data_IF_933339569681
#
_entry.id   IF_933339569681
#
_cell.length_a   1.000
_cell.length_b   1.000
_cell.length_c   1.000
_cell.angle_alpha   90.00
_cell.angle_beta   90.00
_cell.angle_gamma   90.00
#
_symmetry.space_group_name_H-M   'P 1'
#
loop_
_entity.id
_entity.type
_entity.pdbx_description
1 polymer ?
#
# COMPACT_ATOMS: atom_id res chain seq x y z
N UNK A 1 6.67 -3.68 8.87
CA UNK A 1 6.99 -2.92 7.41
C UNK A 1 6.78 -2.10 7.50
N UNK A 2 7.07 -1.41 6.22
CA UNK A 2 8.00 0.19 5.64
C UNK A 2 7.28 0.28 4.13
N UNK A 3 6.05 1.33 4.31
CA UNK A 3 5.54 1.81 3.00
C UNK A 3 6.33 3.46 2.70
N UNK A 4 7.03 3.73 1.68
CA UNK A 4 7.06 4.84 1.61
C UNK A 4 7.20 4.75 -0.13
N UNK A 5 7.42 6.69 -0.03
CA UNK A 5 7.65 7.63 -1.46
C UNK A 5 8.94 7.10 -1.82
N UNK A 6 9.18 8.37 -2.93
CA UNK A 6 10.96 7.89 -3.27
C UNK A 6 11.54 7.66 -3.80
N UNK A 7 10.97 6.17 -4.69
CA UNK A 7 10.95 5.39 -5.26
C UNK A 7 12.17 4.47 -4.53
N UNK A 8 13.09 3.75 -5.48
CA UNK A 8 14.31 2.89 -4.87
C UNK A 8 14.84 3.46 -3.66
N UNK A 9 15.19 4.69 -3.74
CA UNK A 9 15.77 5.80 -3.22
C UNK A 9 15.39 5.34 -1.58
N UNK A 10 14.13 5.78 -1.49
CA UNK A 10 12.69 5.65 0.00
C UNK A 10 12.99 4.25 0.65
N UNK A 11 14.00 3.31 0.08
CA UNK A 11 14.62 2.03 0.81
C UNK A 11 15.52 2.44 1.78
N UNK A 12 15.58 3.54 1.90
CA UNK A 12 16.85 3.84 2.71
C UNK A 12 15.91 4.21 4.27
N UNK A 13 14.07 4.67 3.89
CA UNK A 13 14.07 4.90 5.09
C UNK A 13 13.74 3.82 6.38
N UNK A 14 13.79 2.50 5.76
CA UNK A 14 13.57 1.39 6.34
C UNK A 14 14.91 1.32 7.37
N UNK A 15 15.58 1.86 7.41
CA UNK A 15 17.17 1.94 8.48
C UNK A 15 16.93 2.15 9.46
N UNK A 16 15.92 3.10 9.32
CA UNK A 16 15.04 4.23 10.48
C UNK A 16 14.50 3.16 11.27
N UNK A 17 13.58 2.36 10.56
CA UNK A 17 12.40 1.41 10.89
C UNK A 17 13.42 0.24 11.80
N UNK A 18 14.57 -0.21 11.02
CA UNK A 18 15.69 -1.37 11.83
C UNK A 18 16.07 -1.08 13.42
N UNK A 19 16.94 0.37 13.39
CA UNK A 19 17.32 1.27 14.31
C UNK A 19 16.15 1.60 15.29
N UNK A 20 14.91 1.74 14.91
CA UNK A 20 13.47 2.00 16.11
C UNK A 20 13.17 0.74 17.00
N UNK A 21 13.38 -0.33 15.89
CA UNK A 21 12.89 -1.64 16.63
C UNK A 21 14.33 -2.17 17.24
N UNK A 22 15.48 -2.00 17.27
CA UNK A 22 16.28 -2.68 17.70
C UNK A 22 16.38 -2.21 19.02
N UNK A 23 16.54 -1.05 19.14
CA UNK A 23 16.82 0.30 20.60
C UNK A 23 15.51 -0.29 21.25
N UNK A 24 14.18 -1.14 21.02
CA UNK A 24 13.73 -1.31 21.86
C UNK A 24 13.10 -3.40 21.91
N UNK A 25 14.47 -3.65 21.46
CA UNK A 25 14.13 -4.99 21.59
C UNK A 25 13.31 -5.81 21.05
N UNK A 26 13.07 -5.54 19.54
CA UNK A 26 12.23 -5.79 18.55
C UNK A 26 12.96 -6.59 17.41
N UNK A 27 12.73 -7.55 17.16
CA UNK A 27 13.89 -8.34 16.22
C UNK A 27 13.86 -9.72 16.56
N UNK A 28 14.66 -10.54 15.54
CA UNK A 28 15.19 -12.44 15.85
C UNK A 28 16.47 -12.29 16.62
N UNK A 29 16.12 -12.83 17.74
CA UNK A 29 17.32 -13.14 18.68
C UNK A 29 18.38 -14.12 17.84
N UNK A 30 19.81 -13.46 17.70
CA UNK A 30 20.77 -14.07 17.00
C UNK A 30 21.76 -14.67 17.91
N UNK A 31 21.59 -14.61 19.12
CA UNK A 31 22.29 -15.04 20.19
C UNK A 31 23.40 -13.67 21.01
N UNK A 32 23.86 -12.54 19.53
CA UNK A 32 24.68 -11.37 19.76
C UNK A 32 23.63 -10.03 20.23
N UNK A 33 22.49 -10.17 19.66
CA UNK A 33 21.69 -9.15 19.44
C UNK A 33 20.51 -9.62 18.75
N UNK A 34 19.14 -8.56 18.82
CA UNK A 34 18.24 -8.38 17.94
C UNK A 34 18.24 -8.25 16.68
N UNK A 35 18.00 -8.65 15.30
CA UNK A 35 17.94 -8.46 14.29
C UNK A 35 16.10 -7.88 13.90
N UNK A 36 16.16 -6.87 13.32
CA UNK A 36 14.55 -6.46 13.13
C UNK A 36 14.38 -7.07 11.71
N UNK A 37 13.25 -7.53 11.26
CA UNK A 37 13.00 -7.51 9.19
C UNK A 37 12.36 -6.98 9.70
N UNK A 38 12.65 -6.19 8.08
CA UNK A 38 11.64 -4.99 7.99
C UNK A 38 11.16 -5.08 6.21
N UNK A 39 10.02 -5.94 5.66
CA UNK A 39 9.93 -5.60 4.56
C UNK A 39 9.63 -4.32 4.03
N UNK A 40 10.37 -3.68 3.14
CA UNK A 40 9.54 -2.22 2.64
C UNK A 40 8.97 -2.41 1.49
N UNK A 41 8.09 -1.32 0.74
CA UNK A 41 7.71 -1.29 -0.55
C UNK A 41 7.82 -0.17 -0.56
N UNK A 42 8.27 0.38 -1.67
CA UNK A 42 8.42 2.15 -2.03
C UNK A 42 7.26 1.84 -3.24
N UNK A 43 6.78 3.53 -3.71
CA UNK A 43 6.07 4.02 -4.63
C UNK A 43 6.77 5.26 -5.30
N UNK A 44 6.70 4.98 -6.91
CA UNK A 44 7.35 6.55 -7.62
C UNK A 44 6.41 8.13 -7.38
N UNK A 45 6.88 8.70 -6.65
CA UNK A 45 6.54 10.23 -6.14
C UNK A 45 7.69 11.26 -6.38
N UNK A 46 8.42 10.53 -7.26
CA UNK A 46 9.85 11.58 -7.61
C UNK A 46 9.58 12.71 -8.73
N UNK A 47 8.36 12.63 -9.70
CA UNK A 47 7.70 14.14 -9.98
C UNK A 47 6.68 15.03 -9.14
N UNK A 48 6.57 14.30 -8.17
CA UNK A 48 5.60 15.60 -7.21
C UNK A 48 6.21 16.20 -6.64
N UNK A 49 6.39 17.42 -6.95
CA UNK A 49 7.05 18.66 -5.67
C UNK A 49 9.14 18.50 -6.20
N UNK A 50 9.28 17.56 -5.53
CA UNK A 50 10.82 17.64 -5.85
C UNK A 50 12.19 16.35 -5.94
N UNK A 51 12.38 15.97 -6.95
CA UNK A 51 12.57 14.67 -7.08
C UNK A 51 14.28 14.53 -5.84
N UNK A 52 14.14 15.77 -5.62
CA UNK A 52 15.38 15.74 -4.20
C UNK A 52 15.14 15.45 -2.55
N UNK A 53 13.99 15.65 -2.95
CA UNK A 53 13.39 15.69 -2.05
C UNK A 53 13.09 14.06 -1.69
N UNK A 54 13.30 12.92 -0.32
CA UNK A 54 12.76 11.75 -0.93
C UNK A 54 13.13 11.21 1.05
N UNK A 55 11.83 10.30 1.27
CA UNK A 55 12.51 9.40 2.89
C UNK A 55 13.93 8.72 3.06
N UNK A 56 14.17 9.36 3.91
CA UNK A 56 15.82 8.99 4.80
C UNK A 56 15.33 7.93 5.84
N UNK A 57 16.34 7.81 6.57
CA UNK A 57 16.40 6.69 7.91
C UNK A 57 15.79 7.35 9.03
N UNK A 58 16.13 8.79 8.92
CA UNK A 58 15.18 10.03 10.31
C UNK A 58 13.45 9.75 9.96
N UNK A 59 13.40 9.87 8.62
CA UNK A 59 11.45 10.23 8.45
C UNK A 59 11.25 8.60 8.99
N UNK A 60 12.14 7.73 8.37
CA UNK A 60 11.64 5.96 8.63
C UNK A 60 11.60 5.85 10.41
N UNK A 61 12.34 6.34 11.07
CA UNK A 61 12.57 6.59 12.32
C UNK A 61 11.29 7.33 13.49
N UNK A 62 11.02 8.69 12.65
CA UNK A 62 9.69 9.39 12.83
C UNK A 62 8.59 8.90 12.94
N UNK A 63 8.23 7.80 11.91
CA UNK A 63 7.22 7.41 11.18
C UNK A 63 6.96 6.12 12.36
N UNK A 64 7.80 5.65 13.03
CA UNK A 64 7.70 4.56 13.95
C UNK A 64 7.10 5.43 15.29
N UNK A 65 8.05 6.49 15.58
CA UNK A 65 7.30 7.20 16.67
C UNK A 65 5.83 7.95 16.63
N UNK A 66 5.50 8.45 15.53
CA UNK A 66 4.14 8.19 15.20
C UNK A 66 2.75 7.52 14.47
N UNK A 67 3.49 5.98 14.76
CA UNK A 67 2.50 4.94 14.71
C UNK A 67 1.24 5.41 15.36
N UNK A 68 -0.09 5.41 14.84
CA UNK A 68 -1.44 5.09 15.51
C UNK A 68 -2.05 4.17 15.06
N UNK A 69 -3.35 3.69 16.05
CA UNK A 69 -3.80 2.42 16.18
C UNK A 69 -5.23 2.73 15.06
N UNK A 70 -5.49 3.83 14.40
CA UNK A 70 -6.03 4.21 13.51
C UNK A 70 -5.46 5.20 12.64
N UNK A 71 -4.63 4.54 11.57
CA UNK A 71 -4.29 5.10 10.20
C UNK A 71 -4.87 6.50 9.94
N UNK A 72 -4.28 7.52 9.50
CA UNK A 72 -4.40 8.99 9.00
C UNK A 72 -4.95 8.25 7.56
N UNK A 73 -5.79 9.34 6.46
CA UNK A 73 -5.83 8.68 5.02
C UNK A 73 -5.61 10.24 4.67
N UNK A 74 -5.66 10.01 3.17
CA UNK A 74 -5.06 11.44 2.26
C UNK A 74 -3.52 11.31 2.32
N UNK A 75 -2.97 12.31 1.99
CA UNK A 75 -1.79 12.85 1.76
C UNK A 75 -1.20 13.22 2.91
N UNK A 76 -0.68 12.05 3.25
CA UNK A 76 -0.12 11.34 4.66
C UNK A 76 0.87 10.41 4.22
N UNK A 77 2.22 10.80 4.98
CA UNK A 77 3.13 9.35 4.74
C UNK A 77 3.69 8.91 3.52
N UNK A 78 3.81 7.56 3.07
CA UNK A 78 3.97 7.35 1.37
C UNK A 78 2.94 8.11 0.43
N UNK A 79 1.33 8.62 1.25
CA UNK A 79 0.33 8.76 0.13
C UNK A 79 1.04 10.45 -0.17
N UNK A 80 1.77 11.08 0.44
CA UNK A 80 2.11 12.20 0.08
C UNK A 80 1.99 13.06 -1.20
N UNK A 81 2.78 12.12 -1.86
CA UNK A 81 2.97 12.54 -3.30
C UNK A 81 2.45 11.21 -4.21
N UNK A 82 1.37 10.76 -3.85
CA UNK A 82 0.46 9.44 -4.63
C UNK A 82 -0.11 10.69 -5.68
N UNK A 83 -0.27 9.33 -6.66
CA UNK A 83 -1.20 10.01 -7.61
C UNK A 83 -1.51 9.04 -8.72
N UNK A 84 -2.79 9.05 -9.56
CA UNK A 84 -3.52 7.90 -10.37
C UNK A 84 -3.74 8.61 -11.85
N UNK A 85 -3.50 7.70 -12.42
CA UNK A 85 -4.43 8.21 -13.94
C UNK A 85 -3.39 8.82 -15.11
N UNK A 86 -2.29 8.25 -14.85
CA UNK A 86 -0.90 8.72 -15.93
C UNK A 86 -1.05 8.08 -17.07
N UNK A 87 -1.63 7.28 -17.29
CA UNK A 87 -1.88 7.03 -19.29
C UNK A 87 -1.26 8.05 -20.07
N UNK A 88 -1.85 9.48 -19.68
CA UNK A 88 -1.66 10.43 -20.73
C UNK A 88 -0.85 11.54 -19.61
N UNK A 89 0.53 10.94 -18.96
CA UNK A 89 1.44 11.88 -18.68
C UNK A 89 1.08 12.34 -17.05
N UNK A 90 2.18 12.59 -16.56
CA UNK A 90 1.96 13.14 -14.88
C UNK A 90 1.55 14.49 -14.80
N UNK A 91 1.21 15.47 -15.98
CA UNK A 91 0.85 16.44 -15.42
C UNK A 91 -0.48 16.39 -15.84
N UNK A 92 -1.28 15.25 -16.10
CA UNK A 92 -2.55 14.69 -16.15
C UNK A 92 -2.83 14.08 -15.13
N UNK A 93 -2.29 13.82 -14.42
CA UNK A 93 -2.29 12.97 -13.10
C UNK A 93 -3.25 13.28 -11.91
N UNK A 94 -4.52 12.55 -11.68
CA UNK A 94 -4.77 13.26 -10.16
C UNK A 94 -4.72 13.14 -9.17
N UNK A 95 -4.85 13.78 -8.24
CA UNK A 95 -3.84 13.79 -6.39
C UNK A 95 -4.76 12.19 -6.23
N UNK A 96 -4.41 11.28 -5.14
CA UNK A 96 -4.46 10.37 -4.37
C UNK A 96 -3.82 10.66 -2.86
N UNK A 97 -3.44 9.30 -2.12
CA UNK A 97 -2.95 8.84 -1.26
C UNK A 97 -3.09 7.86 -0.13
N UNK A 98 -2.99 7.80 0.86
CA UNK A 98 -3.17 6.93 1.61
C UNK A 98 -4.69 6.27 2.13
N UNK A 99 -5.10 5.33 1.94
CA UNK A 99 -6.48 5.30 2.12
C UNK A 99 -6.48 3.59 2.87
N UNK A 100 -7.51 3.77 3.84
CA UNK A 100 -8.05 2.60 4.61
C UNK A 100 -9.54 2.06 4.22
N UNK A 101 -9.69 1.09 4.37
CA UNK A 101 -10.88 -0.07 5.25
C UNK A 101 -10.62 -1.40 5.81
N UNK A 102 -11.53 -1.35 6.48
CA UNK A 102 -11.93 -2.68 7.59
C UNK A 102 -13.34 -3.42 7.69
N UNK A 103 -13.51 -4.51 7.80
CA UNK A 103 -14.70 -5.13 8.03
C UNK A 103 -14.50 -6.06 9.33
N UNK A 104 -14.88 -6.10 10.43
CA UNK A 104 -16.02 -7.00 11.27
C UNK A 104 -17.50 -7.54 11.37
N UNK A 105 -16.98 -8.84 11.20
CA UNK A 105 -17.62 -9.79 10.87
C UNK A 105 -18.34 -10.49 11.94
N UNK A 106 -19.47 -10.71 12.32
CA UNK A 106 -20.13 -11.81 13.10
C UNK A 106 -18.94 -13.33 14.14
N UNK A 107 -18.36 -13.37 15.07
CA UNK A 107 -17.72 -13.99 15.60
C UNK A 107 -16.20 -13.26 16.15
N UNK A 108 -16.21 -11.94 15.34
CA UNK A 108 -15.10 -10.83 15.80
C UNK A 108 -14.28 -11.29 15.06
N UNK A 109 -14.35 -11.71 13.61
CA UNK A 109 -12.98 -11.77 13.30
C UNK A 109 -12.82 -10.37 12.15
N UNK A 110 -11.85 -9.63 11.91
CA UNK A 110 -11.70 -8.37 11.62
C UNK A 110 -10.42 -8.74 10.32
N UNK A 111 -10.75 -8.05 9.76
CA UNK A 111 -10.26 -7.81 8.18
C UNK A 111 -9.64 -6.48 7.77
N UNK A 112 -8.50 -5.66 7.47
CA UNK A 112 -8.39 -4.45 7.19
C UNK A 112 -7.14 -4.28 6.02
N UNK A 113 -7.27 -3.30 5.63
CA UNK A 113 -6.46 -2.73 4.51
C UNK A 113 -6.18 -1.68 4.89
N UNK A 114 -4.57 -1.12 4.67
CA UNK A 114 -4.05 0.31 4.17
C UNK A 114 -3.71 0.16 2.93
N UNK A 115 -2.93 1.21 2.17
CA UNK A 115 -3.55 1.45 0.53
C UNK A 115 -2.73 2.87 0.68
N UNK A 116 -1.03 2.22 0.01
CA UNK A 116 -0.80 3.69 -0.85
C UNK A 116 -1.23 4.17 -2.39
N UNK A 117 -1.88 5.00 -3.16
CA UNK A 117 -2.05 4.40 -4.45
C UNK A 117 -1.66 5.08 -5.42
N UNK A 118 -0.42 4.70 -6.00
CA UNK A 118 0.32 5.70 -6.94
C UNK A 118 0.33 4.92 -8.68
N UNK A 119 -1.18 4.25 -8.57
CA UNK A 119 -1.09 3.64 -10.29
C UNK A 119 -0.75 4.53 -11.38
N UNK A 120 -0.85 3.79 -12.79
CA UNK A 120 -0.84 4.28 -13.72
C UNK A 120 -2.21 4.25 -14.81
N UNK A 121 -2.89 3.25 -14.05
CA UNK A 121 -4.16 3.48 -14.13
C UNK A 121 -5.01 4.20 -13.40
N UNK A 122 -6.27 4.27 -14.08
CA UNK A 122 -7.26 5.52 -13.12
C UNK A 122 -7.97 4.08 -12.49
N UNK A 123 -8.73 5.38 -11.57
CA UNK A 123 -9.80 4.04 -10.65
C UNK A 123 -11.25 4.39 -10.80
N UNK A 124 -11.71 2.99 -10.79
CA UNK A 124 -13.09 2.94 -11.11
C UNK A 124 -13.88 2.27 -10.19
N UNK A 125 -14.73 2.44 -10.33
CA UNK A 125 -16.17 2.71 -9.58
C UNK A 125 -16.51 0.89 -10.00
N UNK A 126 -16.69 -0.42 -8.92
CA UNK A 126 -16.51 -1.78 -9.17
C UNK A 126 -17.95 -2.44 -9.79
N UNK A 127 -18.36 -1.23 -9.28
CA UNK A 127 -20.30 -1.76 -9.52
C UNK A 127 -20.82 -1.34 -10.54
N UNK A 128 -20.27 0.33 -11.22
CA UNK A 128 -20.98 0.83 -12.44
C UNK A 128 -19.72 0.63 -13.39
N UNK A 129 -18.33 0.91 -12.80
CA UNK A 129 -17.48 0.50 -14.11
C UNK A 129 -16.71 2.63 -14.09
N UNK A 130 -18.12 3.48 -13.73
CA UNK A 130 -17.11 4.63 -13.68
C UNK A 130 -16.33 4.78 -13.48
N UNK A 131 -15.38 5.66 -14.44
CA UNK A 131 -14.18 6.66 -14.12
C UNK A 131 -14.25 6.92 -13.00
N UNK A 132 -13.63 7.29 -11.99
CA UNK A 132 -13.43 7.81 -9.98
C UNK A 132 -12.42 8.89 -10.08
N UNK A 133 -10.96 8.30 -10.21
CA UNK A 133 -10.04 9.02 -10.82
C UNK A 133 -9.46 9.01 -11.83
N UNK A 134 -8.62 9.88 -12.87
CA UNK A 134 -8.74 9.23 -14.22
C UNK A 134 -7.67 10.56 -14.72
N UNK A 135 -7.00 10.26 -16.24
CA UNK A 135 -6.19 11.14 -16.37
C UNK A 135 -7.26 12.59 -16.93
N UNK A 136 -6.53 13.41 -16.39
CA UNK A 136 -7.28 15.26 -17.01
C UNK A 136 -7.14 15.20 -17.96
N UNK A 137 -8.53 16.16 -18.27
CA UNK A 137 -8.87 15.89 -19.91
C UNK A 137 -8.97 15.16 -20.53
N UNK A 138 -10.16 15.11 -21.75
CA UNK A 138 -11.07 14.35 -22.54
C UNK A 138 -10.31 13.61 -23.73
N UNK A 139 -8.91 13.62 -24.30
CA UNK A 139 -8.41 13.59 -25.32
C UNK A 139 -7.04 13.14 -24.67
N UNK A 140 -6.32 12.26 -25.31
CA UNK A 140 -4.58 11.95 -25.30
C UNK A 140 -4.30 10.90 -25.72
N UNK A 141 -3.16 10.91 -26.53
CA UNK A 141 -2.61 8.93 -27.06
C UNK A 141 -2.24 8.58 -25.53
N UNK A 142 -2.21 7.59 -25.39
CA UNK A 142 -1.52 6.75 -23.92
C UNK A 142 0.01 7.04 -24.22
N UNK A 143 0.72 7.25 -23.60
CA UNK A 143 1.87 7.24 -23.73
C UNK A 143 2.52 6.01 -23.86
N UNK A 144 3.66 5.69 -24.81
CA UNK A 144 4.40 4.22 -24.65
C UNK A 144 5.24 4.34 -23.34
N UNK A 145 5.80 5.08 -23.04
CA UNK A 145 6.38 5.42 -21.58
C UNK A 145 5.26 5.38 -20.69
N UNK A 146 5.01 4.46 -20.38
CA UNK A 146 3.93 4.40 -19.04
C UNK A 146 5.11 4.60 -17.98
N UNK A 147 5.22 6.10 -17.06
CA UNK A 147 6.49 6.17 -16.12
C UNK A 147 5.81 4.38 -15.23
N UNK A 148 7.33 4.60 -14.19
CA UNK A 148 7.33 3.87 -13.15
C UNK A 148 6.13 3.58 -11.96
N UNK A 149 5.64 3.63 -11.59
CA UNK A 149 3.69 3.78 -10.96
C UNK A 149 3.78 2.64 -10.02
N UNK A 150 2.65 2.46 -8.43
CA UNK A 150 3.14 1.37 -7.96
C UNK A 150 1.81 1.37 -7.05
N UNK A 151 0.84 0.35 -6.42
CA UNK A 151 0.25 0.65 -5.57
C UNK A 151 0.68 -0.16 -4.69
N UNK A 152 0.68 0.31 -3.33
CA UNK A 152 1.14 -0.53 -2.32
C UNK A 152 0.82 -0.41 -0.84
N UNK A 153 0.74 -1.63 -0.40
CA UNK A 153 -0.01 -1.45 1.11
C UNK A 153 0.31 -3.07 1.56
N UNK A 154 -1.36 -3.05 2.29
CA UNK A 154 -1.12 -4.78 3.55
C UNK A 154 -2.75 -4.77 4.09
N UNK A 155 -3.02 -5.64 4.17
CA UNK A 155 -3.86 -6.85 4.72
C UNK A 155 -3.33 -6.76 6.18
N UNK A 156 -4.51 -6.74 6.67
CA UNK A 156 -4.32 -6.80 8.70
C UNK A 156 -5.34 -7.67 8.68
N UNK A 157 -5.15 -8.63 9.61
CA UNK A 157 -6.40 -9.71 9.75
C UNK A 157 -6.07 -10.39 11.54
N UNK A 158 -6.98 -10.23 12.41
CA UNK A 158 -6.44 -11.23 13.57
C UNK A 158 -6.89 -12.75 13.61
N UNK A 159 -6.91 -13.11 12.20
CA UNK A 159 -6.95 -14.49 11.54
C UNK A 159 -5.86 -15.21 12.59
N UNK A 160 -5.67 -16.51 12.55
CA UNK A 160 -4.55 -17.35 12.56
C UNK A 160 -4.51 -17.76 11.54
N UNK A 161 -3.55 -17.84 10.68
CA UNK A 161 -2.43 -17.65 9.55
C UNK A 161 -1.29 -18.30 9.46
N UNK A 162 -0.98 -19.72 8.72
CA UNK A 162 0.11 -19.59 8.87
C UNK A 162 1.13 -19.06 7.21
N UNK A 163 2.57 -19.13 7.23
CA UNK A 163 3.04 -18.43 6.16
C UNK A 163 2.52 -18.46 4.66
N UNK A 164 1.74 -19.35 4.54
CA UNK A 164 1.96 -19.95 3.10
C UNK A 164 -0.15 -19.78 3.05
N UNK A 165 -0.79 -19.45 4.26
CA UNK A 165 -1.79 -19.03 3.80
C UNK A 165 -2.24 -17.68 4.09
N UNK A 166 -1.23 -16.94 4.79
CA UNK A 166 -0.95 -15.16 4.62
C UNK A 166 -0.30 -14.84 3.14
N UNK A 167 0.28 -16.08 2.33
CA UNK A 167 0.98 -15.58 1.00
C UNK A 167 -0.08 -15.07 0.54
N UNK A 168 -0.80 -16.58 0.73
CA UNK A 168 -2.22 -16.82 -0.39
C UNK A 168 -3.12 -16.05 -0.01
N UNK A 169 -3.45 -14.67 1.18
CA UNK A 169 -3.71 -14.18 1.51
C UNK A 169 -3.14 -12.44 0.69
N UNK A 170 -2.35 -12.18 0.68
CA UNK A 170 -1.62 -11.51 0.29
C UNK A 170 -1.28 -11.40 -1.84
N UNK A 171 -2.10 -12.63 -2.56
CA UNK A 171 -2.01 -12.85 -3.49
C UNK A 171 -3.54 -12.49 -4.09
N UNK A 172 -4.74 -12.97 -3.47
CA UNK A 172 -5.76 -13.15 -3.66
C UNK A 172 -6.32 -11.63 -2.96
N UNK A 173 -6.09 -10.44 -2.26
CA UNK A 173 -5.92 -9.40 -1.58
C UNK A 173 -5.36 -8.49 -3.12
N UNK A 174 -4.54 -8.72 -4.10
CA UNK A 174 -4.55 -8.53 -5.42
C UNK A 174 -5.68 -8.15 -6.35
N UNK A 175 -6.73 -8.92 -6.36
CA UNK A 175 -7.63 -9.19 -7.06
C UNK A 175 -8.82 -8.00 -6.70
N UNK A 176 -8.74 -7.53 -5.27
CA UNK A 176 -9.70 -5.94 -5.03
C UNK A 176 -8.52 -5.00 -5.81
N UNK A 177 -7.59 -4.85 -5.63
CA UNK A 177 -6.69 -4.01 -6.74
C UNK A 177 -7.05 -4.16 -7.83
N UNK A 178 -6.86 -5.10 -8.98
CA UNK A 178 -7.75 -4.85 -9.90
C UNK A 178 -8.87 -5.24 -10.50
N UNK A 179 -9.83 -4.92 -9.47
CA UNK A 179 -11.41 -4.44 -9.83
C UNK A 179 -11.61 -3.23 -9.88
N UNK A 180 -10.65 -2.28 -8.99
CA UNK A 180 -10.88 -0.89 -8.83
C UNK A 180 -10.13 -0.25 -10.10
N UNK A 181 -8.53 -0.83 -10.19
CA UNK A 181 -7.85 -0.18 -10.97
C UNK A 181 -7.32 -0.62 -12.17
N UNK A 182 -7.71 0.38 -13.67
CA UNK A 182 -7.51 -0.41 -14.86
C UNK A 182 -6.52 0.39 -16.07
N UNK A 183 -5.61 0.10 -16.15
CA UNK A 183 -5.28 -1.23 -16.38
C UNK A 183 -4.60 -1.41 -14.58
N UNK A 184 -4.44 -2.42 -13.95
CA UNK A 184 -3.41 -2.78 -12.91
C UNK A 184 -2.56 -3.89 -13.37
N UNK A 185 -0.90 -4.07 -12.36
CA UNK A 185 -0.40 -4.91 -12.93
C UNK A 185 0.39 -5.02 -14.15
N UNK A 186 0.69 -3.64 -14.50
CA UNK A 186 1.73 -3.21 -15.87
C UNK A 186 2.96 -3.66 -15.54
N UNK A 187 3.71 -3.77 -15.98
CA UNK A 187 5.17 -3.95 -16.30
C UNK A 187 5.60 -2.78 -15.94
N UNK A 188 4.98 -1.50 -15.92
CA UNK A 188 5.25 -0.14 -14.95
C UNK A 188 4.70 -0.44 -13.54
N UNK A 189 4.20 -1.15 -12.76
CA UNK A 189 3.47 -1.04 -12.13
C UNK A 189 4.03 -2.09 -11.01
N UNK A 190 4.71 -1.31 -9.64
CA UNK A 190 5.12 -2.41 -8.67
C UNK A 190 4.44 -3.23 -7.88
N UNK A 191 3.67 -3.07 -7.87
CA UNK A 191 2.49 -3.32 -7.16
C UNK A 191 2.42 -4.38 -6.17
N UNK A 192 2.32 -4.40 -4.95
CA UNK A 192 3.43 -5.00 -3.11
C UNK A 192 1.99 -4.75 -2.67
N UNK A 193 1.40 -5.90 -2.19
CA UNK A 193 0.45 -6.25 -1.17
C UNK A 193 1.33 -7.06 0.00
N UNK A 194 1.51 -7.09 1.48
CA UNK A 194 1.73 -7.63 2.32
C UNK A 194 0.80 -8.36 3.46
N UNK A 195 0.89 -9.17 3.75
CA UNK A 195 -0.76 -9.94 4.87
C UNK A 195 0.46 -10.19 6.17
N UNK A 196 -0.21 -9.30 7.06
CA UNK A 196 0.06 -9.65 8.47
C UNK A 196 -1.59 -10.10 9.23
N UNK A 197 -0.76 -11.17 9.89
CA UNK A 197 -2.09 -11.97 10.54
C UNK A 197 -1.52 -11.96 12.27
N UNK A 198 -2.32 -11.43 13.34
CA UNK A 198 -1.93 -11.14 14.69
C UNK A 198 -2.10 -12.83 15.54
N UNK A 199 -3.16 -13.36 15.07
CA UNK A 199 -3.15 -15.28 15.28
C UNK A 199 -4.26 -15.24 16.62
N UNK A 200 -4.89 -14.20 16.66
CA UNK A 200 -5.93 -14.25 18.03
C UNK A 200 -7.32 -14.90 17.68
N UNK A 201 -7.25 -15.24 16.56
CA UNK A 201 -8.92 -16.07 16.26
C UNK A 201 -8.78 -17.54 15.07
N UNK A 202 -9.35 -18.24 15.42
CA UNK A 202 -9.33 -19.47 13.93
C UNK A 202 -10.46 -19.13 12.97
N UNK A 203 -10.09 -18.66 11.26
CA UNK A 203 -11.15 -18.66 10.55
C UNK A 203 -10.81 -19.03 9.28
N UNK A 204 -11.60 -19.55 8.39
CA UNK A 204 -11.58 -20.40 6.99
C UNK A 204 -10.48 -19.42 6.27
N UNK A 205 -9.16 -19.62 5.46
CA UNK A 205 -8.66 -18.75 4.50
C UNK A 205 -9.25 -17.90 3.60
N UNK A 206 -10.27 -18.63 3.10
CA UNK A 206 -11.04 -18.02 1.57
C UNK A 206 -11.85 -17.39 2.36
N UNK A 207 -12.31 -17.12 3.19
CA UNK A 207 -13.22 -16.17 4.08
C UNK A 207 -12.28 -14.96 4.33
N UNK A 208 -10.77 -15.09 4.99
CA UNK A 208 -10.30 -14.14 4.96
C UNK A 208 -9.64 -13.74 3.67
N UNK A 209 -9.66 -14.06 3.04
CA UNK A 209 -9.40 -14.01 1.60
C UNK A 209 -10.20 -12.75 0.46
N UNK A 210 -11.65 -13.70 0.57
CA UNK A 210 -12.60 -12.92 -0.14
C UNK A 210 -12.43 -11.19 0.94
N UNK A 211 -12.72 -11.74 1.89
CA UNK A 211 -12.82 -10.17 2.49
C UNK A 211 -11.66 -9.21 2.28
N UNK A 212 -10.57 -9.75 2.11
CA UNK A 212 -9.04 -9.28 1.99
C UNK A 212 -9.32 -8.39 0.65
N UNK A 213 -9.62 -9.03 -0.43
CA UNK A 213 -9.85 -8.51 -1.87
C UNK A 213 -11.05 -6.97 -1.86
N UNK A 214 -12.02 -7.45 -0.78
CA UNK A 214 -13.18 -6.70 -0.54
C UNK A 214 -12.48 -5.01 -0.05
N UNK A 215 -11.48 -5.25 1.04
CA UNK A 215 -11.42 -4.40 2.02
C UNK A 215 -9.94 -3.31 1.16
N UNK A 216 -9.04 -4.23 0.21
CA UNK A 216 -8.25 -3.91 -0.63
C UNK A 216 -9.08 -2.80 -1.46
N UNK A 217 -9.92 -2.64 -2.24
CA UNK A 217 -10.85 -1.94 -3.33
C UNK A 217 -11.35 -0.95 -2.13
N UNK A 218 -12.02 -1.14 -1.68
CA UNK A 218 -12.02 0.14 -0.72
C UNK A 218 -11.45 1.06 0.01
N UNK A 219 -10.32 0.42 0.61
CA UNK A 219 -9.49 1.24 0.73
C UNK A 219 -8.26 2.41 -0.21
N UNK A 220 -8.66 1.82 -1.37
CA UNK A 220 -7.86 2.33 -2.77
C UNK A 220 -9.04 3.27 -3.27
N UNK A 221 -10.28 3.28 -2.91
CA UNK A 221 -11.67 4.10 -3.42
C UNK A 221 -11.41 5.26 -2.19
N UNK A 222 -10.87 4.56 -0.76
CA UNK A 222 -11.10 5.77 0.22
C UNK A 222 -9.39 6.91 0.79
N UNK A 223 -9.02 6.26 -0.96
CA UNK A 223 -7.25 7.07 -1.01
C UNK A 223 -7.82 8.19 -1.89
N UNK A 224 -8.79 8.29 -2.73
CA UNK A 224 -9.48 9.39 -3.31
C UNK A 224 -9.65 10.39 -3.04
N UNK A 225 -8.89 12.17 -3.07
CA UNK A 225 -9.77 12.53 -2.54
C UNK A 225 -11.68 13.18 -2.62
#
# INVERSE_FOLDING_TARGET
MLLSGGSAYGLAAADGVMRFLEERGYGLDVGVGRVPIVPAAVLFDLAVGSATRRPDAAMGYAACEAALTVPRRGRVGAGTGATVGKALGYERAMDSGLGTAAVRLPGGLIVAALMAVNAVGHVVDPETGQVLAGPKGKDGRPLDTLATNTTIGAVVTNARLNKAQANKIAAVAQDGLARVIRPAHTMYDGDTIFALATGELEAPVDVVGAFAAEVVAQAILDALP
#
